data_IF_053324607251
#
_entry.id   IF_053324607251
#
_cell.length_a   1.000
_cell.length_b   1.000
_cell.length_c   1.000
_cell.angle_alpha   90.00
_cell.angle_beta   90.00
_cell.angle_gamma   90.00
#
_symmetry.space_group_name_H-M   'P 1'
#
loop_
_entity.id
_entity.type
_entity.pdbx_description
1 polymer ?
#
# COMPACT_ATOMS: atom_id res chain seq x y z
N UNK A 1 1.38 30.15 5.16
CA UNK A 1 0.23 29.41 6.14
C UNK A 1 0.74 27.93 5.47
N UNK A 2 1.58 27.13 6.37
CA UNK A 2 1.54 25.89 5.92
C UNK A 2 0.34 25.05 6.55
N UNK A 3 0.06 24.09 5.14
CA UNK A 3 -1.09 23.26 5.38
C UNK A 3 -0.67 22.43 6.63
N UNK A 4 -1.86 22.89 7.70
CA UNK A 4 -2.13 21.54 8.66
C UNK A 4 -2.48 20.14 8.30
N UNK A 5 -1.93 19.25 8.48
CA UNK A 5 -1.73 18.15 7.88
C UNK A 5 -2.50 17.40 8.94
N UNK A 6 -4.24 17.01 8.10
CA UNK A 6 -5.15 16.60 8.28
C UNK A 6 -4.53 15.32 8.55
N UNK A 7 -4.64 14.48 9.84
CA UNK A 7 -4.64 13.34 10.51
C UNK A 7 -5.79 12.13 9.99
N UNK A 8 -5.74 11.66 8.93
CA UNK A 8 -6.69 10.73 8.49
C UNK A 8 -6.06 9.62 9.65
N UNK A 9 -6.81 7.93 9.63
CA UNK A 9 -6.25 7.32 10.03
C UNK A 9 -5.22 6.67 9.45
N UNK A 10 -4.16 7.98 9.81
CA UNK A 10 -2.89 7.21 9.14
C UNK A 10 -1.64 6.48 9.83
N UNK A 11 -1.82 5.21 10.71
CA UNK A 11 -1.42 4.32 10.87
C UNK A 11 -0.53 3.14 10.37
N UNK A 12 -1.03 3.35 9.00
CA UNK A 12 -1.40 2.14 7.61
C UNK A 12 -0.23 3.08 6.52
N UNK A 13 -0.40 4.23 6.47
CA UNK A 13 0.15 4.81 5.07
C UNK A 13 1.91 5.08 5.45
N UNK A 14 2.12 5.46 6.16
CA UNK A 14 3.77 4.62 6.84
C UNK A 14 4.74 4.04 6.05
N UNK A 15 3.88 2.71 5.76
CA UNK A 15 4.72 1.39 5.31
C UNK A 15 4.73 1.91 3.34
N UNK A 16 3.97 2.18 3.25
CA UNK A 16 3.27 2.48 1.28
C UNK A 16 3.75 3.38 0.66
N UNK A 17 5.13 3.86 0.36
CA UNK A 17 5.57 4.83 -0.24
C UNK A 17 4.64 5.69 -1.70
N UNK A 18 4.21 4.76 -2.00
CA UNK A 18 3.19 4.95 -3.10
C UNK A 18 2.17 6.04 -3.07
N UNK A 19 1.44 6.50 -2.00
CA UNK A 19 1.16 7.67 -2.19
C UNK A 19 1.05 8.99 -2.51
N UNK A 20 2.32 9.30 -1.63
CA UNK A 20 3.46 10.31 -2.10
C UNK A 20 4.14 10.16 -3.31
N UNK A 21 4.51 9.07 -3.66
CA UNK A 21 4.82 9.24 -4.76
C UNK A 21 3.60 10.00 -5.83
N UNK A 22 2.49 9.13 -6.09
CA UNK A 22 1.34 9.42 -6.83
C UNK A 22 1.54 11.11 -6.64
N UNK A 23 1.37 11.48 -5.47
CA UNK A 23 0.85 13.15 -5.64
C UNK A 23 2.22 13.39 -5.77
N UNK A 24 3.16 13.47 -5.93
CA UNK A 24 4.52 14.08 -6.45
C UNK A 24 4.66 14.04 -8.10
N UNK A 25 3.94 12.84 -8.53
CA UNK A 25 4.11 12.47 -10.35
C UNK A 25 3.08 13.17 -10.19
N UNK A 26 2.11 13.81 -9.80
CA UNK A 26 1.04 14.58 -10.29
C UNK A 26 0.92 16.26 -10.23
N UNK A 27 1.70 16.41 -9.33
CA UNK A 27 1.92 17.57 -8.68
C UNK A 27 3.56 18.30 -9.74
N UNK A 28 4.16 17.40 -10.31
CA UNK A 28 5.24 17.65 -11.55
C UNK A 28 4.65 17.43 -12.94
N UNK A 29 3.70 16.89 -12.14
CA UNK A 29 2.90 17.53 -14.36
C UNK A 29 3.45 15.81 -14.91
N UNK A 30 4.21 15.01 -14.38
CA UNK A 30 4.26 13.57 -14.50
C UNK A 30 2.94 12.51 -14.88
N UNK A 31 2.05 13.06 -15.50
CA UNK A 31 0.68 12.57 -15.37
C UNK A 31 0.56 10.68 -16.12
N UNK A 32 1.24 10.76 -16.97
CA UNK A 32 1.19 9.38 -17.46
C UNK A 32 1.95 8.18 -16.67
N UNK A 33 2.84 9.18 -15.64
CA UNK A 33 3.43 7.95 -14.79
C UNK A 33 2.64 7.89 -13.30
N UNK A 34 1.72 9.19 -13.45
CA UNK A 34 1.24 8.91 -12.25
C UNK A 34 -0.23 8.04 -12.63
N UNK A 35 -0.80 8.17 -13.09
CA UNK A 35 -1.82 6.85 -14.13
C UNK A 35 -1.54 5.89 -13.95
N UNK A 36 -0.39 5.17 -14.70
CA UNK A 36 0.43 4.07 -13.99
C UNK A 36 0.54 3.70 -13.05
N UNK A 37 0.98 4.42 -12.23
CA UNK A 37 0.99 4.03 -11.07
C UNK A 37 -0.54 3.80 -9.94
N UNK A 38 -1.19 4.80 -10.64
CA UNK A 38 -2.86 4.52 -10.17
C UNK A 38 -3.15 3.11 -10.01
N UNK A 39 -3.38 2.83 -11.44
CA UNK A 39 -3.67 1.83 -12.07
C UNK A 39 -3.50 0.35 -11.68
N UNK A 40 -2.09 0.45 -11.15
CA UNK A 40 -1.48 -0.83 -10.29
C UNK A 40 -2.05 -0.46 -9.17
N UNK A 41 -1.98 0.24 -8.26
CA UNK A 41 -2.75 0.24 -7.16
C UNK A 41 -3.81 0.08 -6.84
N UNK A 42 -4.76 0.62 -7.77
CA UNK A 42 -5.94 0.46 -7.86
C UNK A 42 -6.87 -0.66 -7.15
N UNK A 43 -6.18 -2.18 -7.95
CA UNK A 43 -6.64 -3.41 -7.04
C UNK A 43 -6.44 -3.80 -5.71
N UNK A 44 -5.12 -2.75 -5.19
CA UNK A 44 -5.15 -2.54 -3.55
C UNK A 44 -6.54 -1.91 -3.27
N UNK A 45 -5.98 -1.26 -3.42
CA UNK A 45 -7.25 0.04 -2.96
C UNK A 45 -8.54 -0.85 -2.59
N UNK A 46 -9.44 -1.01 -3.91
CA UNK A 46 -10.45 -1.62 -3.49
C UNK A 46 -10.16 -2.76 -2.70
N UNK A 47 -9.72 -3.64 -2.87
CA UNK A 47 -9.58 -4.51 -1.42
C UNK A 47 -9.48 -4.18 -0.43
N UNK A 48 -8.60 -3.17 -0.10
CA UNK A 48 -8.80 -2.81 1.85
C UNK A 48 -9.56 -1.61 2.01
N UNK A 49 -10.51 -1.36 0.62
CA UNK A 49 -10.95 -0.29 1.38
C UNK A 49 -12.78 -1.05 1.49
N UNK A 50 -12.75 -1.99 1.03
CA UNK A 50 -13.90 -3.06 1.34
C UNK A 50 -14.88 -2.77 2.76
N UNK A 51 -14.00 -2.93 3.87
CA UNK A 51 -14.37 -2.58 5.23
C UNK A 51 -13.29 -2.43 6.12
N UNK A 52 -13.20 -1.89 7.06
CA UNK A 52 -11.92 -1.99 8.16
C UNK A 52 -11.03 -2.92 8.71
N UNK A 53 -11.59 -4.17 8.71
CA UNK A 53 -11.00 -5.08 9.35
C UNK A 53 -10.28 -5.69 7.69
N UNK A 54 -10.69 -5.76 6.83
CA UNK A 54 -10.23 -6.14 5.21
C UNK A 54 -8.96 -5.49 5.75
N UNK A 55 -9.23 -4.26 5.36
CA UNK A 55 -7.60 -3.56 5.76
C UNK A 55 -6.89 -3.74 6.29
N UNK A 56 -7.04 -3.63 7.60
CA UNK A 56 -6.06 -4.19 8.65
C UNK A 56 -5.40 -5.70 8.68
N UNK A 57 -6.65 -6.24 8.05
CA UNK A 57 -5.78 -7.94 8.33
C UNK A 57 -4.81 -7.80 6.97
N UNK A 58 -5.10 -7.16 5.93
CA UNK A 58 -4.54 -7.12 4.31
C UNK A 58 -2.98 -6.61 5.03
N UNK A 59 -2.95 -5.21 5.52
CA UNK A 59 -1.89 -4.45 5.92
C UNK A 59 -1.16 -5.09 6.50
N UNK A 60 -1.68 -6.11 7.92
CA UNK A 60 -0.89 -7.09 8.70
C UNK A 60 0.23 -8.04 7.47
N UNK A 61 -0.12 -8.71 6.68
CA UNK A 61 0.10 -9.29 5.89
C UNK A 61 1.32 -8.56 5.37
N UNK A 62 1.32 -7.52 4.78
CA UNK A 62 2.18 -6.96 3.93
C UNK A 62 3.14 -6.61 4.62
N UNK A 63 3.06 -6.17 5.80
CA UNK A 63 4.22 -6.11 7.35
C UNK A 63 4.93 -6.79 7.63
N UNK A 64 4.67 -8.42 7.69
CA UNK A 64 4.60 -9.22 8.07
C UNK A 64 5.88 -9.63 6.95
N UNK A 65 5.48 -9.42 5.43
CA UNK A 65 6.16 -10.18 4.38
C UNK A 65 7.35 -8.84 4.34
N UNK A 66 7.44 -8.13 4.83
CA UNK A 66 8.24 -6.87 5.00
C UNK A 66 9.14 -7.44 6.23
N UNK A 67 9.36 -8.40 7.27
CA UNK A 67 9.79 -9.01 8.01
C UNK A 67 9.33 -7.85 9.64
N UNK A 68 8.03 -6.70 9.42
CA UNK A 68 8.08 -5.87 10.23
C UNK A 68 7.73 -6.41 11.80
N UNK A 69 6.47 -8.08 11.15
CA UNK A 69 5.92 -8.18 12.58
C UNK A 69 6.49 -9.50 11.87
N UNK A 70 6.31 -10.51 13.17
CA UNK A 70 6.61 -12.06 13.08
C UNK A 70 4.98 -12.32 12.34
N UNK A 71 4.17 -12.41 12.80
CA UNK A 71 2.64 -13.19 12.62
C UNK A 71 1.63 -12.27 11.79
N UNK A 72 0.63 -12.93 11.01
CA UNK A 72 -0.42 -12.01 10.50
C UNK A 72 -1.53 -12.30 10.89
N UNK A 73 -1.12 -12.51 12.73
CA UNK A 73 -2.50 -12.90 13.58
C UNK A 73 -2.84 -11.20 13.62
N UNK A 74 -4.00 -11.12 13.86
CA UNK A 74 -4.98 -9.27 14.52
C UNK A 74 -6.39 -9.80 15.13
N UNK A 75 -6.22 -9.01 16.36
CA UNK A 75 -6.94 -8.97 17.04
C UNK A 75 -8.15 -8.62 17.49
N UNK A 76 -8.48 -8.51 16.01
CA UNK A 76 -9.97 -7.88 15.26
C UNK A 76 -11.32 -8.65 15.62
N UNK A 77 -12.49 -8.39 15.94
CA UNK A 77 -13.43 -9.12 16.02
C UNK A 77 -13.79 -9.61 14.51
N UNK A 78 -14.10 -11.20 14.71
CA UNK A 78 -14.97 -12.10 13.33
C UNK A 78 -13.54 -12.83 12.73
N UNK A 79 -14.51 -13.03 12.23
CA UNK A 79 -13.43 -14.06 11.42
C UNK A 79 -12.22 -13.80 10.33
N UNK A 80 -10.98 -14.69 11.07
CA UNK A 80 -9.67 -14.04 9.69
C UNK A 80 -10.14 -14.81 7.97
N UNK A 81 -9.46 -14.06 7.17
CA UNK A 81 -10.12 -14.22 5.83
C UNK A 81 -9.62 -16.15 5.83
N UNK A 82 -11.41 -15.90 4.49
CA UNK A 82 -11.10 -17.13 3.87
C UNK A 82 -9.85 -17.89 2.89
N UNK A 83 -10.10 -18.68 2.58
CA UNK A 83 -9.10 -19.43 1.41
C UNK A 83 -8.61 -17.77 0.32
N UNK A 84 -10.18 -17.77 -0.27
CA UNK A 84 -10.07 -16.98 -1.20
C UNK A 84 -9.52 -15.62 -1.16
N UNK A 85 -9.89 -14.95 -0.23
CA UNK A 85 -9.52 -13.43 0.47
C UNK A 85 -7.95 -13.41 0.62
N UNK A 86 -7.51 -14.60 1.36
CA UNK A 86 -6.30 -14.97 1.68
C UNK A 86 -5.14 -14.98 0.49
N UNK A 87 -5.63 -15.35 -0.54
CA UNK A 87 -4.87 -15.78 -2.08
C UNK A 87 -4.98 -14.69 -2.14
N UNK A 88 -6.62 -13.31 -2.67
CA UNK A 88 -6.26 -12.30 -3.07
C UNK A 88 -5.47 -11.33 -2.13
N UNK A 89 -5.54 -11.33 -0.85
CA UNK A 89 -4.19 -10.50 0.17
C UNK A 89 -3.01 -10.64 0.01
N UNK A 90 -2.21 -12.01 -0.80
CA UNK A 90 -1.34 -12.58 -0.96
C UNK A 90 -0.31 -11.90 -2.44
N UNK A 91 -1.78 -11.90 -3.26
CA UNK A 91 -1.34 -11.23 -4.36
C UNK A 91 -0.78 -9.66 -4.16
N UNK A 92 -1.94 -9.52 -4.02
CA UNK A 92 -1.96 -8.18 -3.36
C UNK A 92 -0.76 -7.07 -2.80
N UNK A 93 -0.48 -8.11 -1.96
CA UNK A 93 0.75 -7.96 -1.05
C UNK A 93 1.61 -8.09 -1.82
N UNK A 94 2.22 -9.08 -2.93
CA UNK A 94 3.50 -9.05 -3.48
C UNK A 94 3.35 -8.00 -4.57
N UNK A 95 2.06 -7.41 -5.21
CA UNK A 95 1.69 -6.71 -5.92
C UNK A 95 2.46 -4.68 -5.39
N UNK A 96 2.51 -4.52 -3.92
CA UNK A 96 3.01 -3.59 -3.60
C UNK A 96 4.24 -3.93 -3.47
N UNK A 97 4.79 -5.10 -3.06
CA UNK A 97 6.38 -5.07 -3.00
C UNK A 97 6.85 -4.57 -4.44
N UNK A 98 6.17 -5.09 -5.21
CA UNK A 98 7.01 -5.03 -6.76
C UNK A 98 6.68 -3.62 -7.03
N UNK A 99 5.42 -2.71 -6.69
CA UNK A 99 5.78 -1.44 -6.78
C UNK A 99 7.20 -0.47 -6.18
N UNK A 100 7.16 -0.85 -4.98
CA UNK A 100 7.69 -0.52 -3.93
C UNK A 100 9.46 -0.72 -4.52
N UNK A 101 9.76 -2.15 -4.88
CA UNK A 101 10.54 -2.25 -5.57
C UNK A 101 11.15 -1.32 -6.70
N UNK A 102 9.97 -1.49 -7.58
CA UNK A 102 10.37 -0.46 -8.94
C UNK A 102 10.83 0.64 -8.52
N UNK A 103 9.99 1.57 -7.42
CA UNK A 103 10.38 3.09 -6.99
C UNK A 103 11.88 3.00 -6.17
N UNK A 104 12.47 2.19 -5.69
CA UNK A 104 13.67 2.59 -5.13
C UNK A 104 14.31 1.96 -6.08
N UNK A 105 14.49 1.58 -7.32
CA UNK A 105 14.80 1.00 -8.79
C UNK A 105 15.20 2.74 -9.20
N UNK A 106 13.98 3.00 -9.28
CA UNK A 106 13.79 4.45 -10.17
C UNK A 106 14.11 5.78 -9.75
N UNK A 107 14.54 5.70 -7.94
CA UNK A 107 15.55 6.87 -7.48
C UNK A 107 16.95 6.26 -7.35
N UNK A 108 17.29 5.13 -7.31
CA UNK A 108 18.65 4.90 -7.53
C UNK A 108 19.14 4.89 -8.61
N UNK A 109 18.74 5.03 -9.76
CA UNK A 109 19.11 5.23 -11.43
C UNK A 109 18.72 6.65 -11.26
N UNK A 110 17.93 7.70 -11.07
CA UNK A 110 18.20 9.23 -11.14
C UNK A 110 19.18 9.56 -10.28
N UNK A 111 19.64 8.74 -9.37
CA UNK A 111 20.58 9.72 -8.06
C UNK A 111 22.28 9.47 -9.28
N UNK A 112 22.43 8.32 -9.55
CA UNK A 112 23.77 7.99 -11.12
C UNK A 112 23.86 9.08 -12.32
#
# INVERSE_FOLDING_TARGET
MPAEHIAWPVGILGVVQTPFTYDHLHRTGKREAARRLFDRLTPVLAFTNQEPGVSIRCFRWLLVRKGIFATTHCRLPGPDFDDWQARIAAELVATVLSIESDLTTIELRASL
#
